data_IF_350139115727
#
_entry.id   IF_350139115727
#
_cell.length_a   1.000
_cell.length_b   1.000
_cell.length_c   1.000
_cell.angle_alpha   90.00
_cell.angle_beta   90.00
_cell.angle_gamma   90.00
#
_symmetry.space_group_name_H-M   'P 1'
#
loop_
_entity.id
_entity.type
_entity.pdbx_description
1 polymer ?
#
# COMPACT_ATOMS: atom_id res chain seq x y z
N UNK A 1 -56.27 11.25 -10.16
CA UNK A 1 -55.71 11.94 -11.61
C UNK A 1 -53.79 11.89 -11.60
N UNK A 2 -54.18 10.24 -11.84
CA UNK A 2 -52.86 9.81 -11.14
C UNK A 2 -51.63 9.74 -12.26
N UNK A 3 -50.19 9.98 -12.18
CA UNK A 3 -49.03 9.96 -12.37
C UNK A 3 -48.11 8.80 -12.32
N UNK A 4 -48.55 7.75 -12.03
CA UNK A 4 -47.74 6.26 -12.04
C UNK A 4 -46.52 6.41 -13.42
N UNK A 5 -45.28 6.67 -13.45
CA UNK A 5 -44.76 6.45 -14.36
C UNK A 5 -43.49 5.26 -13.83
N UNK A 6 -43.80 3.93 -14.10
CA UNK A 6 -43.04 3.12 -13.67
C UNK A 6 -42.23 3.00 -14.96
N UNK A 7 -41.07 3.40 -14.27
CA UNK A 7 -39.59 3.03 -15.16
C UNK A 7 -39.37 1.44 -15.15
N UNK A 8 -39.23 0.84 -16.50
CA UNK A 8 -38.87 -0.23 -16.56
C UNK A 8 -37.36 -0.16 -17.22
N UNK A 9 -36.55 -0.84 -16.89
CA UNK A 9 -34.74 -1.10 -18.05
C UNK A 9 -35.31 -1.90 -18.85
N UNK A 10 -35.09 -1.73 -20.52
CA UNK A 10 -34.80 -2.15 -21.51
C UNK A 10 -34.01 -3.75 -21.71
N UNK A 11 -34.98 -5.04 -22.14
CA UNK A 11 -34.08 -5.80 -22.17
C UNK A 11 -32.31 -5.95 -22.41
N UNK A 12 -31.85 -7.06 -22.01
CA UNK A 12 -30.53 -7.53 -22.26
C UNK A 12 -30.54 -8.14 -23.79
N UNK A 13 -31.34 -8.47 -24.68
CA UNK A 13 -31.10 -9.00 -26.03
C UNK A 13 -30.83 -8.17 -27.57
N UNK A 14 -29.95 -6.75 -27.43
CA UNK A 14 -30.21 -6.69 -29.24
C UNK A 14 -28.52 -5.80 -28.87
N UNK A 15 -27.46 -6.68 -28.27
CA UNK A 15 -26.03 -6.18 -28.86
C UNK A 15 -25.18 -6.43 -29.79
N UNK A 16 -26.15 -6.36 -30.84
CA UNK A 16 -25.28 -6.54 -32.48
C UNK A 16 -23.80 -6.56 -32.58
N UNK A 17 -23.13 -8.21 -32.96
CA UNK A 17 -21.56 -7.44 -33.05
C UNK A 17 -21.35 -6.72 -33.99
N UNK A 18 -20.99 -5.48 -34.32
CA UNK A 18 -20.85 -4.66 -35.21
C UNK A 18 -19.46 -5.23 -35.76
N UNK A 19 -19.11 -6.25 -36.70
CA UNK A 19 -18.13 -5.95 -37.75
C UNK A 19 -17.24 -4.91 -37.84
N UNK A 20 -15.69 -5.32 -37.34
CA UNK A 20 -14.88 -3.97 -37.73
C UNK A 20 -14.32 -4.57 -39.04
N UNK A 21 -14.36 -3.42 -39.97
CA UNK A 21 -14.00 -3.71 -41.29
C UNK A 21 -12.56 -4.18 -41.36
N UNK A 22 -12.08 -4.82 -42.72
CA UNK A 22 -11.20 -4.94 -43.69
C UNK A 22 -9.94 -3.93 -43.24
N UNK A 23 -8.71 -4.12 -43.46
CA UNK A 23 -7.68 -3.34 -43.65
C UNK A 23 -6.87 -4.32 -44.52
N UNK A 24 -6.84 -4.11 -45.98
CA UNK A 24 -6.32 -4.42 -46.75
C UNK A 24 -4.70 -4.08 -46.22
N UNK A 25 -3.79 -5.29 -46.23
CA UNK A 25 -2.30 -4.49 -46.17
C UNK A 25 -1.66 -5.86 -46.77
N UNK A 26 -1.18 -5.22 -48.71
CA UNK A 26 0.20 -5.93 -48.92
C UNK A 26 0.42 -7.24 -48.84
N UNK A 27 0.34 -7.99 -50.17
CA UNK A 27 1.55 -9.33 -50.63
C UNK A 27 2.78 -8.72 -50.62
N UNK A 28 3.54 -9.46 -49.88
CA UNK A 28 4.79 -10.01 -50.17
C UNK A 28 5.51 -11.29 -50.10
N UNK A 29 5.96 -11.63 -51.38
CA UNK A 29 6.35 -13.00 -51.97
C UNK A 29 7.40 -14.19 -50.89
N UNK A 30 7.01 -15.28 -50.94
CA UNK A 30 8.08 -15.78 -50.53
C UNK A 30 9.30 -16.27 -51.56
N UNK A 31 10.14 -16.22 -50.52
CA UNK A 31 11.42 -16.76 -51.14
C UNK A 31 12.73 -18.06 -50.56
N UNK A 32 12.09 -19.23 -50.68
CA UNK A 32 12.66 -20.37 -49.97
C UNK A 32 13.99 -20.50 -50.33
N UNK A 33 15.31 -20.33 -49.15
CA UNK A 33 16.45 -20.83 -49.80
C UNK A 33 16.93 -21.54 -48.71
N UNK A 34 16.91 -22.63 -48.61
CA UNK A 34 18.12 -23.32 -47.59
C UNK A 34 19.23 -23.58 -47.85
N UNK A 35 20.26 -22.78 -47.24
CA UNK A 35 21.30 -23.53 -47.32
C UNK A 35 22.31 -23.92 -45.93
N UNK A 36 22.42 -25.21 -46.00
CA UNK A 36 23.17 -25.50 -44.78
C UNK A 36 24.26 -25.15 -44.12
N UNK A 37 24.70 -24.49 -42.93
CA UNK A 37 26.15 -23.92 -42.39
C UNK A 37 26.33 -24.81 -41.33
N UNK A 38 27.08 -25.89 -40.91
CA UNK A 38 27.39 -27.08 -40.33
C UNK A 38 29.17 -26.37 -39.51
N UNK A 39 28.89 -26.23 -37.88
CA UNK A 39 29.87 -26.16 -37.22
C UNK A 39 30.08 -24.94 -36.80
N UNK A 40 29.71 -25.25 -35.26
CA UNK A 40 29.90 -24.46 -33.72
C UNK A 40 29.33 -25.15 -32.89
N UNK A 41 29.45 -26.00 -32.12
CA UNK A 41 29.16 -26.31 -30.68
C UNK A 41 29.48 -25.32 -29.45
N UNK A 42 28.65 -24.06 -29.63
CA UNK A 42 29.13 -23.62 -28.82
C UNK A 42 28.94 -23.78 -27.11
N UNK A 43 28.94 -24.38 -25.89
CA UNK A 43 29.11 -24.82 -24.90
C UNK A 43 27.63 -24.18 -24.23
N UNK A 44 26.91 -24.94 -24.34
CA UNK A 44 25.30 -24.72 -23.66
C UNK A 44 25.66 -24.24 -21.91
N UNK A 45 25.69 -22.94 -21.72
CA UNK A 45 26.00 -23.29 -19.97
C UNK A 45 25.14 -23.16 -19.43
N UNK A 46 24.49 -23.73 -18.08
CA UNK A 46 23.57 -24.20 -17.79
C UNK A 46 23.32 -23.21 -16.54
N UNK A 47 22.17 -21.77 -17.36
CA UNK A 47 21.90 -20.76 -16.66
C UNK A 47 21.09 -21.12 -15.92
N UNK A 48 20.33 -21.94 -15.73
CA UNK A 48 19.31 -22.60 -15.20
C UNK A 48 19.56 -22.89 -13.09
N UNK A 49 20.92 -23.65 -12.97
CA UNK A 49 21.32 -24.09 -11.63
C UNK A 49 21.31 -22.79 -10.75
N UNK A 50 22.52 -22.10 -11.38
CA UNK A 50 22.67 -20.97 -10.78
C UNK A 50 22.02 -20.14 -10.17
N UNK A 51 20.64 -20.14 -11.09
CA UNK A 51 19.50 -18.94 -10.65
C UNK A 51 18.88 -19.79 -9.65
N UNK A 52 18.21 -21.11 -9.34
CA UNK A 52 18.00 -21.37 -8.40
C UNK A 52 18.40 -21.72 -6.79
N UNK A 53 20.07 -21.61 -7.50
CA UNK A 53 20.70 -21.77 -6.33
C UNK A 53 20.33 -19.95 -5.51
N UNK A 54 21.06 -19.00 -6.17
CA UNK A 54 21.12 -18.16 -5.88
C UNK A 54 19.60 -17.55 -4.84
N UNK A 55 18.30 -18.12 -5.55
CA UNK A 55 16.80 -17.77 -4.72
C UNK A 55 16.99 -18.09 -3.69
N UNK A 56 18.02 -20.12 -3.28
CA UNK A 56 17.52 -20.61 -2.40
C UNK A 56 18.63 -19.86 -1.13
N UNK A 57 19.95 -19.41 -1.37
CA UNK A 57 21.02 -18.20 -0.41
C UNK A 57 20.17 -17.16 -0.24
N UNK A 58 19.14 -16.33 -0.91
CA UNK A 58 18.61 -15.33 -0.85
C UNK A 58 17.48 -15.67 0.47
N UNK A 59 16.94 -17.18 0.05
CA UNK A 59 15.96 -17.33 0.88
C UNK A 59 16.45 -17.72 2.68
N UNK A 60 17.86 -18.39 2.40
CA UNK A 60 18.64 -18.51 3.96
C UNK A 60 19.07 -17.29 4.84
N UNK A 61 19.26 -16.16 4.14
CA UNK A 61 19.76 -15.34 4.41
C UNK A 61 18.95 -14.02 5.40
N UNK A 62 17.64 -14.15 4.53
CA UNK A 62 16.01 -13.45 5.28
C UNK A 62 16.07 -14.16 6.15
N UNK A 63 16.03 -15.17 6.36
CA UNK A 63 15.83 -16.24 7.85
C UNK A 63 16.53 -16.66 8.37
N UNK A 64 17.09 -16.60 8.21
CA UNK A 64 18.40 -16.04 9.65
C UNK A 64 18.43 -14.13 10.08
N UNK A 65 17.92 -13.47 9.06
CA UNK A 65 17.97 -12.41 9.53
C UNK A 65 16.69 -12.20 10.67
N UNK A 66 15.15 -13.11 9.75
CA UNK A 66 14.67 -12.40 10.60
C UNK A 66 14.80 -13.56 12.09
N UNK A 67 15.30 -14.54 12.31
CA UNK A 67 15.89 -15.27 13.72
C UNK A 67 16.47 -14.05 14.42
N UNK A 68 17.62 -13.42 13.74
CA UNK A 68 18.68 -12.31 14.49
C UNK A 68 18.16 -11.69 15.17
N UNK A 69 16.89 -10.82 14.14
CA UNK A 69 16.02 -9.73 14.42
C UNK A 69 15.12 -10.14 15.76
N UNK A 70 14.70 -11.41 15.63
CA UNK A 70 13.68 -12.27 16.61
C UNK A 70 14.37 -12.27 17.98
N UNK A 71 15.97 -12.76 18.37
CA UNK A 71 16.93 -12.87 19.13
C UNK A 71 16.72 -11.46 19.88
N UNK A 72 17.23 -10.19 18.38
CA UNK A 72 17.59 -8.86 19.46
C UNK A 72 16.35 -8.24 19.94
N UNK A 73 15.58 -8.69 19.51
CA UNK A 73 13.88 -7.78 20.49
C UNK A 73 13.78 -8.81 21.56
N UNK A 74 14.06 -10.63 21.56
CA UNK A 74 13.87 -10.90 23.07
C UNK A 74 15.07 -10.54 23.86
N UNK A 75 16.44 -10.28 23.52
CA UNK A 75 17.72 -9.65 24.48
C UNK A 75 17.03 -8.37 24.58
N UNK A 76 16.22 -7.23 24.21
CA UNK A 76 15.71 -5.80 24.72
C UNK A 76 14.33 -6.35 25.45
N UNK A 77 13.49 -7.35 25.48
CA UNK A 77 12.48 -7.82 26.41
C UNK A 77 12.96 -7.83 27.30
N UNK A 78 14.02 -8.49 27.61
CA UNK A 78 14.86 -9.03 29.14
C UNK A 78 15.53 -7.84 29.86
N UNK A 79 15.62 -6.73 29.41
CA UNK A 79 15.80 -5.27 30.34
C UNK A 79 15.00 -5.33 31.29
N UNK A 80 14.90 -5.35 32.50
CA UNK A 80 13.92 -5.26 33.73
C UNK A 80 13.80 -3.41 33.93
N UNK A 81 14.68 -3.10 33.16
CA UNK A 81 14.52 -1.84 33.25
C UNK A 81 13.78 -0.93 32.45
N UNK A 82 13.06 -1.88 31.02
CA UNK A 82 11.70 -1.55 30.24
C UNK A 82 10.94 -0.46 30.66
N UNK A 83 10.00 0.29 30.24
CA UNK A 83 9.15 0.83 30.33
C UNK A 83 7.39 -0.22 29.62
N UNK A 84 7.01 -0.60 30.31
CA UNK A 84 5.47 -1.80 30.04
C UNK A 84 5.38 -0.53 28.94
N UNK A 85 5.57 -0.01 28.47
CA UNK A 85 5.54 0.26 26.60
C UNK A 85 6.25 0.32 25.94
N UNK A 86 7.41 -0.26 25.99
CA UNK A 86 8.75 -0.48 25.61
C UNK A 86 8.27 -2.00 25.46
N UNK A 87 8.15 -2.80 26.86
CA UNK A 87 7.34 -3.97 26.57
C UNK A 87 6.88 -4.72 25.67
N UNK A 88 5.49 -4.05 25.78
CA UNK A 88 4.37 -4.46 24.61
C UNK A 88 5.03 -3.91 23.37
N UNK A 89 5.78 -2.88 23.11
CA UNK A 89 5.98 -2.81 21.33
C UNK A 89 6.77 -3.71 20.91
N UNK A 90 7.70 -4.39 22.33
CA UNK A 90 9.00 -5.33 21.60
C UNK A 90 8.19 -6.80 21.83
N UNK A 91 6.76 -7.01 22.41
CA UNK A 91 6.05 -8.10 21.92
C UNK A 91 5.55 -8.18 20.49
N UNK A 92 4.27 -7.19 19.94
CA UNK A 92 4.08 -6.95 19.00
C UNK A 92 4.97 -6.76 17.66
N UNK A 93 6.52 -6.55 17.82
CA UNK A 93 7.54 -6.77 16.72
C UNK A 93 8.29 -8.19 17.10
N UNK A 94 7.71 -8.66 17.73
CA UNK A 94 8.67 -10.15 17.96
C UNK A 94 7.45 -10.94 17.29
N UNK A 95 6.36 -10.93 17.54
CA UNK A 95 5.37 -11.42 16.60
C UNK A 95 4.90 -10.79 15.56
N UNK A 96 5.59 -10.15 14.79
CA UNK A 96 5.89 -9.73 13.60
C UNK A 96 6.99 -10.79 12.63
N UNK A 97 7.94 -10.67 13.22
CA UNK A 97 9.00 -11.20 13.20
C UNK A 97 8.98 -12.99 13.39
N UNK A 98 7.79 -13.28 13.96
CA UNK A 98 7.71 -14.99 14.07
C UNK A 98 7.83 -15.71 12.73
N UNK A 99 8.69 -17.19 12.77
CA UNK A 99 8.35 -17.94 11.97
C UNK A 99 6.99 -18.27 11.11
N UNK A 100 6.01 -18.27 12.07
CA UNK A 100 4.45 -18.67 10.98
C UNK A 100 4.53 -17.41 10.01
N UNK A 101 4.70 -16.34 10.24
CA UNK A 101 4.36 -15.08 9.60
C UNK A 101 5.23 -15.13 7.75
N UNK A 102 6.57 -15.70 8.04
CA UNK A 102 7.79 -15.40 7.10
C UNK A 102 6.92 -15.81 5.39
N UNK A 103 6.02 -16.75 5.49
CA UNK A 103 5.79 -16.94 3.94
C UNK A 103 5.17 -15.42 3.36
N UNK A 104 4.99 -14.43 4.17
CA UNK A 104 4.26 -13.16 3.87
C UNK A 104 5.04 -12.01 4.41
N UNK A 105 5.08 -11.79 5.19
CA UNK A 105 6.26 -10.86 5.80
C UNK A 105 7.98 -10.42 4.94
N UNK A 106 8.10 -11.64 4.39
CA UNK A 106 9.60 -11.97 4.66
C UNK A 106 9.86 -10.32 3.19
N UNK A 107 8.78 -9.86 2.58
CA UNK A 107 9.31 -8.53 1.84
C UNK A 107 8.88 -7.29 2.13
N UNK A 108 8.72 -7.38 3.57
CA UNK A 108 8.88 -6.02 4.85
C UNK A 108 9.77 -6.43 5.46
N UNK A 109 11.01 -7.71 5.56
CA UNK A 109 11.72 -7.70 6.62
C UNK A 109 12.97 -6.40 6.32
N UNK A 110 13.57 -6.75 5.17
CA UNK A 110 15.02 -6.31 4.94
C UNK A 110 15.10 -5.39 4.35
N UNK A 111 15.71 -4.26 4.55
CA UNK A 111 15.79 -3.34 3.41
C UNK A 111 16.16 -3.66 1.97
N UNK A 112 16.97 -4.87 1.85
CA UNK A 112 17.37 -5.52 0.50
C UNK A 112 15.77 -6.10 -0.09
N UNK A 113 14.81 -6.62 0.51
CA UNK A 113 13.85 -7.21 -0.05
C UNK A 113 12.86 -6.11 -0.14
N UNK A 114 12.81 -5.28 0.50
CA UNK A 114 12.10 -3.60 0.57
C UNK A 114 12.08 -3.10 -0.64
N UNK A 115 13.86 -3.11 -1.07
CA UNK A 115 14.09 -1.84 -2.03
C UNK A 115 13.75 -2.63 -3.66
N UNK A 116 13.46 -4.74 -3.32
CA UNK A 116 13.22 -5.43 -4.31
C UNK A 116 11.88 -4.78 -4.50
N UNK A 117 11.09 -4.24 -3.95
CA UNK A 117 9.52 -3.90 -3.41
C UNK A 117 9.33 -2.88 -3.80
N UNK A 118 10.12 -1.88 -4.14
CA UNK A 118 10.55 -0.31 -4.48
C UNK A 118 9.43 0.32 -2.89
N UNK A 119 9.83 -0.50 -1.96
CA UNK A 119 9.49 0.05 -0.56
C UNK A 119 10.44 0.90 -0.09
N UNK A 120 10.13 2.19 0.79
CA UNK A 120 10.71 3.42 1.39
C UNK A 120 11.46 2.73 3.04
N UNK A 121 10.48 1.97 3.51
CA UNK A 121 11.05 1.26 5.00
C UNK A 121 10.86 -0.20 5.01
N UNK A 122 11.67 -0.73 6.11
CA UNK A 122 11.37 -2.01 6.17
C UNK A 122 10.81 -2.41 7.98
N UNK A 123 10.24 -3.10 8.33
CA UNK A 123 10.91 -4.14 9.69
C UNK A 123 11.49 -4.07 10.53
N UNK A 124 12.71 -4.34 9.87
CA UNK A 124 14.00 -4.22 10.45
C UNK A 124 14.30 -2.84 10.75
N UNK A 125 14.12 -1.49 10.12
CA UNK A 125 14.62 -0.42 10.09
C UNK A 125 13.31 0.23 10.98
N UNK A 126 12.69 -0.32 11.70
CA UNK A 126 11.54 -0.07 12.54
C UNK A 126 11.69 -1.04 13.85
N UNK A 127 12.44 -1.99 14.03
CA UNK A 127 13.34 -2.73 15.10
C UNK A 127 14.42 -1.70 14.96
N UNK A 128 15.46 -0.76 14.77
CA UNK A 128 16.52 -0.64 14.49
C UNK A 128 16.30 1.08 15.68
N UNK A 129 15.23 1.50 14.74
CA UNK A 129 14.55 2.86 15.56
C UNK A 129 14.11 2.42 17.41
N UNK A 130 13.51 0.94 17.10
CA UNK A 130 13.49 0.95 18.68
C UNK A 130 14.25 0.45 19.47
N UNK A 131 15.39 -0.18 19.15
CA UNK A 131 17.13 -0.51 19.78
C UNK A 131 17.46 0.76 20.07
N UNK A 132 17.43 1.40 19.13
CA UNK A 132 18.12 3.24 19.47
C UNK A 132 17.22 4.09 20.20
N UNK A 133 15.89 3.63 20.89
CA UNK A 133 15.18 4.37 21.47
C UNK A 133 15.03 5.47 20.94
N UNK A 134 14.58 5.31 19.69
CA UNK A 134 14.01 6.37 18.78
C UNK A 134 12.72 6.19 18.93
N UNK A 135 12.01 4.92 18.98
CA UNK A 135 10.57 4.96 19.27
C UNK A 135 10.19 4.81 21.00
N UNK A 136 10.13 5.36 21.18
CA UNK A 136 10.03 5.24 22.67
C UNK A 136 8.19 5.20 23.39
N UNK A 137 7.32 5.83 22.15
CA UNK A 137 6.03 5.95 22.75
C UNK A 137 5.40 4.73 21.40
N UNK A 138 3.63 3.83 21.58
CA UNK A 138 3.65 3.06 21.33
C UNK A 138 2.81 3.48 19.77
N UNK A 139 1.76 4.81 19.92
CA UNK A 139 2.01 5.41 18.82
C UNK A 139 2.68 5.90 17.78
N UNK A 140 4.12 6.00 18.37
CA UNK A 140 4.81 6.72 16.84
C UNK A 140 5.27 5.01 16.58
N UNK A 141 5.32 4.31 17.53
CA UNK A 141 5.65 2.29 16.26
C UNK A 141 4.83 2.27 15.64
N UNK A 142 3.63 2.30 16.19
CA UNK A 142 2.53 2.03 15.12
C UNK A 142 2.30 2.68 13.82
N UNK A 143 2.43 4.15 14.01
CA UNK A 143 2.66 5.06 12.85
C UNK A 143 3.93 4.53 11.69
N UNK A 144 4.93 4.01 12.17
CA UNK A 144 6.09 3.55 11.84
C UNK A 144 6.01 2.28 10.60
N UNK A 145 5.42 1.72 11.45
CA UNK A 145 4.72 0.11 10.99
C UNK A 145 3.62 0.33 10.31
N UNK A 146 2.61 1.04 10.37
CA UNK A 146 1.54 1.48 9.29
C UNK A 146 2.31 1.89 8.40
N UNK A 147 3.29 3.12 8.05
CA UNK A 147 3.89 3.43 6.91
C UNK A 147 5.03 2.18 5.71
N UNK A 148 4.96 1.32 6.52
CA UNK A 148 5.92 0.46 5.82
C UNK A 148 4.48 -0.23 4.77
N UNK A 149 3.58 -0.35 5.56
CA UNK A 149 2.27 -1.20 4.95
C UNK A 149 1.54 0.09 3.52
N UNK A 150 1.38 1.07 4.33
CA UNK A 150 0.77 2.14 2.87
C UNK A 150 1.65 2.36 2.52
N UNK A 151 3.25 2.56 2.16
CA UNK A 151 3.88 2.34 1.37
C UNK A 151 4.06 1.29 0.33
N UNK A 152 4.16 0.11 0.81
CA UNK A 152 3.46 -1.05 -0.28
C UNK A 152 2.26 -0.72 -1.11
N UNK A 153 1.12 -0.11 -0.47
CA UNK A 153 -0.19 -0.29 -0.87
C UNK A 153 -0.09 1.28 -1.71
N UNK A 154 0.76 1.97 -1.56
CA UNK A 154 0.44 3.12 -2.45
C UNK A 154 1.50 2.63 -3.52
N UNK A 155 2.36 1.77 -3.70
CA UNK A 155 3.44 1.45 -4.82
C UNK A 155 2.71 0.37 -5.27
N UNK A 156 1.95 -0.70 -5.04
CA UNK A 156 1.35 -2.18 -5.61
C UNK A 156 0.05 -2.04 -5.60
N UNK A 157 -0.69 -0.97 -5.11
CA UNK A 157 -2.07 -0.91 -5.16
C UNK A 157 -3.39 -1.85 -3.71
N UNK A 158 -4.60 -2.51 -4.67
CA UNK A 158 -5.01 -3.05 -3.84
C UNK A 158 -4.67 -5.25 -4.00
N UNK A 159 -4.56 -5.32 -2.56
CA UNK A 159 -4.42 -7.09 -2.72
C UNK A 159 -5.35 -8.17 -3.64
N UNK A 160 -5.77 -7.66 -4.53
CA UNK A 160 -6.71 -7.83 -5.95
C UNK A 160 -5.43 -7.66 -7.02
N UNK A 161 -4.95 -6.81 -6.67
CA UNK A 161 -3.90 -6.76 -8.00
C UNK A 161 -2.50 -6.91 -8.14
N UNK A 162 -1.96 -6.81 -6.68
CA UNK A 162 -0.67 -7.14 -6.01
C UNK A 162 -1.00 -8.73 -5.46
N UNK A 163 0.36 -9.40 -5.79
CA UNK A 163 0.70 -10.34 -4.70
C UNK A 163 0.93 -9.79 -3.82
N UNK A 164 2.37 -8.78 -3.78
CA UNK A 164 2.80 -8.23 -2.28
C UNK A 164 1.90 -7.89 -1.32
N UNK A 165 0.84 -6.81 -2.31
CA UNK A 165 -0.39 -6.09 -1.28
C UNK A 165 -0.99 -7.13 -0.68
N UNK A 166 -1.06 -8.35 -1.37
CA UNK A 166 -1.91 -9.62 -0.96
C UNK A 166 -1.40 -10.33 0.56
N UNK A 167 0.29 -10.39 0.82
CA UNK A 167 1.15 -10.50 1.40
C UNK A 167 1.08 -9.22 2.67
N UNK A 168 1.00 -7.94 2.30
CA UNK A 168 0.90 -6.61 3.25
C UNK A 168 -0.66 -7.03 4.19
N UNK A 169 -1.52 -6.88 3.06
CA UNK A 169 -2.64 -7.43 4.02
C UNK A 169 -2.76 -8.44 5.07
N UNK A 170 -2.26 -9.44 4.96
CA UNK A 170 -1.75 -10.52 6.00
C UNK A 170 -1.48 -10.05 6.69
N UNK A 171 -0.39 -9.17 6.87
CA UNK A 171 0.80 -9.12 7.89
C UNK A 171 0.21 -7.58 8.72
N UNK A 172 -0.72 -6.83 8.09
CA UNK A 172 -1.33 -5.71 8.55
C UNK A 172 -2.37 -6.50 8.99
N UNK A 173 -2.77 -7.00 8.98
CA UNK A 173 -4.44 -7.99 9.85
C UNK A 173 -3.51 -8.55 11.40
N UNK A 174 -2.28 -9.17 11.21
CA UNK A 174 -1.67 -9.91 12.30
C UNK A 174 -1.33 -8.34 12.96
N UNK A 175 -0.58 -7.06 13.08
CA UNK A 175 -0.48 -6.09 13.51
C UNK A 175 -1.25 -5.54 14.22
N UNK A 176 -2.65 -5.36 13.35
CA UNK A 176 -3.58 -4.96 14.33
C UNK A 176 -4.63 -5.43 14.93
N UNK A 177 -4.30 -6.80 14.64
CA UNK A 177 -4.73 -7.84 15.67
C UNK A 177 -3.99 -7.90 16.68
N UNK A 178 -2.62 -7.83 17.25
CA UNK A 178 -1.80 -7.46 17.78
C UNK A 178 -2.17 -6.10 18.66
N UNK A 179 -1.94 -5.27 18.35
CA UNK A 179 -2.37 -3.61 18.51
C UNK A 179 -4.06 -3.71 19.00
N UNK A 180 -4.80 -4.56 18.82
CA UNK A 180 -6.39 -4.92 19.70
C UNK A 180 -6.09 -5.65 20.96
N UNK A 181 -5.39 -6.56 21.18
CA UNK A 181 -4.66 -6.75 22.55
C UNK A 181 -4.12 -7.09 23.63
N UNK A 182 -3.46 -5.22 23.38
CA UNK A 182 -2.81 -4.41 23.94
C UNK A 182 -4.04 -3.89 25.31
N UNK A 183 -3.44 -3.58 26.15
CA UNK A 183 -4.07 -2.74 27.30
C UNK A 183 -4.74 -1.71 26.27
N UNK A 184 -6.02 -1.16 26.91
CA UNK A 184 -7.29 0.01 26.49
C UNK A 184 -6.31 0.97 26.32
N UNK A 185 -5.22 0.86 27.62
CA UNK A 185 -4.70 2.85 27.14
C UNK A 185 -3.42 2.80 26.52
N UNK A 186 -2.91 1.76 26.20
CA UNK A 186 -1.55 1.99 25.18
C UNK A 186 -2.81 1.28 23.45
N UNK A 187 -3.97 0.78 23.45
CA UNK A 187 -4.42 0.53 22.02
C UNK A 187 -4.86 2.12 21.87
N UNK A 188 -5.36 2.76 22.97
CA UNK A 188 -6.07 4.27 22.45
C UNK A 188 -4.88 5.16 22.04
N UNK A 189 -3.53 4.93 22.53
CA UNK A 189 -2.55 5.76 21.75
C UNK A 189 -2.00 5.14 20.43
N UNK A 190 -2.06 3.86 20.20
CA UNK A 190 -1.76 2.95 19.37
C UNK A 190 -2.85 3.15 18.19
N UNK A 191 -3.77 3.56 18.57
CA UNK A 191 -4.88 3.81 17.21
C UNK A 191 -4.97 4.45 16.22
N UNK A 192 -4.96 3.64 15.17
CA UNK A 192 -4.80 4.41 13.57
C UNK A 192 -5.57 6.06 13.70
N UNK A 193 -6.65 6.08 14.31
CA UNK A 193 -7.20 7.41 14.29
C UNK A 193 -5.95 8.47 14.78
N UNK A 194 -5.19 8.56 15.72
CA UNK A 194 -4.04 9.23 16.79
C UNK A 194 -3.00 8.77 16.26
N UNK A 195 -2.34 7.84 15.57
CA UNK A 195 -0.92 7.71 15.17
C UNK A 195 -0.94 7.58 13.97
N UNK A 196 -1.62 8.21 13.06
CA UNK A 196 -1.50 8.25 11.72
C UNK A 196 -1.68 9.74 11.33
N UNK A 197 -0.66 10.91 11.21
CA UNK A 197 -0.22 11.66 10.91
C UNK A 197 -0.48 11.15 9.10
N UNK A 198 -1.27 11.21 8.34
CA UNK A 198 -0.92 10.69 7.04
C UNK A 198 -0.78 12.11 6.09
N UNK A 199 -0.99 12.78 6.59
CA UNK A 199 -0.38 14.32 6.46
C UNK A 199 1.40 14.33 5.87
N UNK A 200 1.82 13.56 6.72
CA UNK A 200 3.43 13.54 6.97
C UNK A 200 3.73 12.48 5.90
N UNK A 201 3.09 11.18 5.57
CA UNK A 201 3.32 10.28 4.49
C UNK A 201 3.61 10.45 3.20
N UNK A 202 2.65 11.49 2.75
CA UNK A 202 2.55 11.83 1.58
C UNK A 202 3.51 13.45 1.39
N UNK A 203 4.05 13.92 1.84
CA UNK A 203 4.27 15.72 1.89
C UNK A 203 6.09 15.28 1.64
N UNK A 204 6.74 14.73 1.06
CA UNK A 204 7.53 15.44 0.38
C UNK A 204 7.04 16.71 -0.57
N UNK A 205 6.35 17.30 -0.59
CA UNK A 205 6.37 18.76 -1.17
C UNK A 205 5.01 19.78 -0.43
N UNK A 206 5.41 21.17 -0.15
CA UNK A 206 4.65 21.75 0.12
C UNK A 206 3.61 21.87 1.29
N UNK A 207 4.25 22.57 2.62
CA UNK A 207 3.70 22.91 4.13
C UNK A 207 2.37 23.64 3.39
N UNK A 208 1.24 23.92 4.21
CA UNK A 208 0.87 25.21 4.57
C UNK A 208 -0.52 24.38 5.72
N UNK A 209 -0.80 25.10 6.58
CA UNK A 209 -1.12 24.99 7.78
C UNK A 209 -3.08 25.03 7.05
N UNK A 210 -3.65 24.85 7.72
CA UNK A 210 -5.33 25.09 8.11
C UNK A 210 -6.17 24.48 9.36
N UNK A 211 -6.88 25.32 10.37
CA UNK A 211 -7.16 25.03 11.14
C UNK A 211 -8.39 23.97 11.52
N UNK A 212 -8.79 23.52 12.75
CA UNK A 212 -10.06 22.63 12.73
C UNK A 212 -11.23 23.70 12.54
N UNK A 213 -12.12 23.41 12.05
CA UNK A 213 -13.50 23.83 12.06
C UNK A 213 -14.13 22.94 13.06
N UNK A 214 -14.94 24.15 14.19
CA UNK A 214 -15.95 23.46 15.49
C UNK A 214 -17.10 23.27 14.80
N UNK A 215 -18.01 21.93 14.42
CA UNK A 215 -19.53 21.79 14.27
C UNK A 215 -19.86 21.14 15.17
N UNK A 216 -20.66 21.50 16.60
CA UNK A 216 -21.52 20.53 16.84
C UNK A 216 -22.91 21.36 16.67
N UNK A 217 -23.50 20.29 16.46
CA UNK A 217 -24.99 19.91 17.23
C UNK A 217 -25.97 18.95 17.19
N UNK A 218 -25.72 17.88 18.27
CA UNK A 218 -27.29 17.96 19.23
C UNK A 218 -27.96 16.92 18.00
N UNK A 219 -28.09 15.64 17.61
CA UNK A 219 -29.33 15.09 17.43
C UNK A 219 -29.12 13.97 18.60
N UNK A 220 -30.08 13.96 19.43
CA UNK A 220 -30.54 12.91 19.72
C UNK A 220 -31.20 11.61 19.97
N UNK A 221 -30.71 10.64 20.72
CA UNK A 221 -31.55 9.35 21.04
C UNK A 221 -31.91 8.80 20.28
N UNK A 222 -30.96 7.45 19.86
CA UNK A 222 -31.52 6.47 19.34
C UNK A 222 -30.59 5.39 19.88
N UNK A 223 -31.43 3.90 20.04
CA UNK A 223 -30.71 2.53 21.03
C UNK A 223 -29.57 2.29 20.62
N UNK A 224 -28.68 2.05 21.69
CA UNK A 224 -27.79 1.02 21.49
C UNK A 224 -27.78 -0.01 20.52
N UNK A 225 -27.53 0.05 19.49
CA UNK A 225 -26.53 -0.49 18.92
C UNK A 225 -25.13 0.04 18.95
N UNK A 226 -24.79 -1.04 19.52
CA UNK A 226 -22.95 -1.15 19.54
C UNK A 226 -22.67 -1.18 18.41
N UNK A 227 -22.70 0.05 17.90
CA UNK A 227 -21.61 0.36 16.94
C UNK A 227 -20.54 0.04 17.00
N UNK A 228 -19.68 -1.13 17.17
CA UNK A 228 -18.60 -1.76 16.93
C UNK A 228 -18.11 -0.99 15.54
N UNK A 229 -17.33 0.65 15.74
CA UNK A 229 -16.84 1.08 14.94
C UNK A 229 -15.93 0.64 14.58
N UNK A 230 -15.65 -0.67 13.72
CA UNK A 230 -14.60 -0.68 13.50
C UNK A 230 -13.15 0.00 12.67
N UNK A 231 -12.33 -0.23 13.40
CA UNK A 231 -11.17 1.24 12.78
C UNK A 231 -10.93 0.88 11.42
N UNK A 232 -10.67 2.27 10.50
CA UNK A 232 -10.24 1.60 9.39
C UNK A 232 -8.72 1.38 9.46
N UNK A 233 -8.89 0.21 8.13
CA UNK A 233 -7.44 -0.44 7.72
C UNK A 233 -6.57 0.88 7.63
N UNK A 234 -5.25 0.06 7.44
CA UNK A 234 -4.14 0.91 6.72
C UNK A 234 -4.45 1.16 5.39
N UNK A 235 -5.07 0.43 4.49
CA UNK A 235 -5.39 -0.14 3.09
C UNK A 235 -6.84 0.80 3.01
N UNK A 236 -7.44 0.92 3.89
CA UNK A 236 -8.71 1.87 3.89
C UNK A 236 -8.54 3.32 3.96
N UNK A 237 -7.56 3.85 4.41
CA UNK A 237 -6.88 5.21 5.04
C UNK A 237 -6.03 5.13 3.64
N UNK A 238 -4.91 4.98 2.92
CA UNK A 238 -4.51 4.64 1.41
C UNK A 238 -5.63 5.06 0.27
N UNK A 239 -6.23 4.07 0.78
CA UNK A 239 -7.72 4.43 -0.62
C UNK A 239 -8.33 5.63 -0.49
N UNK A 240 -8.40 6.41 1.00
CA UNK A 240 -9.22 7.32 0.87
C UNK A 240 -8.18 8.69 0.62
N UNK A 241 -6.76 8.32 0.92
CA UNK A 241 -5.96 9.62 0.15
C UNK A 241 -5.66 9.56 -1.47
N UNK A 242 -5.98 8.50 -1.86
CA UNK A 242 -5.85 8.37 -3.37
C UNK A 242 -7.08 9.32 -3.73
N UNK A 243 -7.95 8.87 -3.10
CA UNK A 243 -9.36 9.53 -3.45
C UNK A 243 -9.26 10.98 -3.56
N UNK A 244 -8.93 11.08 -2.07
CA UNK A 244 -8.59 12.63 -1.89
C UNK A 244 -7.83 13.80 -2.88
N UNK A 245 -6.42 12.88 -3.12
CA UNK A 245 -5.01 12.81 -4.53
C UNK A 245 -6.21 13.29 -5.47
N UNK A 246 -6.95 12.64 -5.95
CA UNK A 246 -7.55 12.36 -7.24
C UNK A 246 -8.47 13.75 -7.56
N UNK A 247 -9.53 13.77 -6.89
CA UNK A 247 -9.83 15.04 -6.13
C UNK A 247 -9.01 16.40 -6.24
N UNK A 248 -7.77 16.93 -5.67
CA UNK A 248 -7.17 17.75 -6.23
C UNK A 248 -6.54 17.91 -7.57
N UNK A 249 -6.17 16.68 -8.04
CA UNK A 249 -5.93 16.57 -9.63
C UNK A 249 -7.35 17.12 -10.29
N UNK A 250 -8.25 16.68 -9.89
CA UNK A 250 -9.51 16.53 -11.28
C UNK A 250 -9.89 18.45 -10.97
N UNK A 251 -9.62 19.05 -9.77
CA UNK A 251 -9.84 19.84 -9.05
C UNK A 251 -9.12 20.99 -10.35
N UNK A 252 -7.71 20.57 -9.87
CA UNK A 252 -6.59 21.87 -10.75
C UNK A 252 -6.57 21.77 -12.11
N UNK A 253 -7.12 20.42 -12.76
CA UNK A 253 -7.46 20.45 -14.47
C UNK A 253 -8.77 21.27 -14.47
N UNK A 254 -9.74 21.24 -13.61
CA UNK A 254 -11.01 22.19 -14.00
C UNK A 254 -10.70 23.41 -13.93
N UNK A 255 -9.82 24.32 -12.95
CA UNK A 255 -9.15 25.48 -12.94
C UNK A 255 -8.30 25.69 -13.95
N UNK A 256 -7.65 25.12 -14.36
CA UNK A 256 -6.62 24.81 -15.88
C UNK A 256 -7.56 25.14 -17.31
N UNK A 257 -8.78 24.28 -17.16
CA UNK A 257 -9.46 24.13 -18.60
C UNK A 257 -10.40 26.05 -18.29
N UNK A 258 -10.72 25.89 -16.97
CA UNK A 258 -11.58 27.75 -16.75
C UNK A 258 -10.88 28.76 -17.61
N UNK A 259 -9.88 28.62 -16.79
CA UNK A 259 -8.18 29.90 -17.43
C UNK A 259 -8.29 29.83 -18.98
N UNK A 260 -8.10 28.72 -19.47
CA UNK A 260 -8.39 28.49 -20.86
C UNK A 260 -8.99 29.31 -21.41
N UNK A 261 -10.15 28.90 -21.07
CA UNK A 261 -11.97 29.47 -21.63
C UNK A 261 -11.10 31.14 -21.77
N UNK A 262 -11.24 31.73 -20.63
CA UNK A 262 -11.29 32.76 -20.18
C UNK A 262 -10.46 33.24 -21.18
N UNK A 263 -9.25 32.90 -21.29
CA UNK A 263 -7.93 33.35 -22.28
C UNK A 263 -8.65 33.37 -23.55
N UNK A 264 -9.13 32.79 -23.89
CA UNK A 264 -10.04 32.25 -25.67
C UNK A 264 -10.98 32.91 -25.38
N UNK A 265 -11.69 33.26 -24.62
CA UNK A 265 -12.48 34.75 -24.75
C UNK A 265 -12.29 36.06 -24.48
N UNK A 266 -10.98 36.34 -23.80
CA UNK A 266 -9.97 37.80 -24.16
C UNK A 266 -9.65 37.78 -25.22
N UNK A 267 -9.28 37.18 -25.78
CA UNK A 267 -8.22 37.22 -26.75
C UNK A 267 -9.11 37.46 -27.96
N UNK A 268 -10.91 36.55 -28.16
CA UNK A 268 -11.49 37.01 -28.98
C UNK A 268 -12.11 38.13 -29.06
N UNK A 269 -12.11 39.15 -27.62
CA UNK A 269 -13.08 40.27 -27.35
C UNK A 269 -11.88 41.05 -28.06
N UNK A 270 -10.42 40.61 -27.86
CA UNK A 270 -9.52 41.98 -28.04
C UNK A 270 -9.30 41.95 -30.10
N UNK A 271 -10.13 41.29 -30.56
CA UNK A 271 -9.61 41.03 -31.75
C UNK A 271 -11.28 41.74 -32.80
N UNK A 272 -11.95 41.27 -32.17
CA UNK A 272 -13.40 42.20 -32.78
C UNK A 272 -12.94 43.88 -32.35
#
# INVERSE_FOLDING_TARGET
>A
GDFEVGWRPPSRKERGARSLGEIDSATLPLAKSAKALKGAALPAVPLKEERDEHMEALSLTATEEARAATASVSALLDDETLADEQVAVGRVLQELFAAKYYSFSRPFLSATEAEACALTASLLSVRDKITSRALTDIGAFASEVRRVFADCYMVHGHPNQSAVSKKCERIDAVFEQNISLLPRSLRAKASILVATPFEEIANTSTATNEAPCEGAEERRRSSRARVETQLPTTLQLVEQERQRQRGVLEAQRRLERERQRAASEEWAVATV
#
